data_IF_252323906910
#
_entry.id   IF_252323906910
#
_cell.length_a   1.000
_cell.length_b   1.000
_cell.length_c   1.000
_cell.angle_alpha   90.00
_cell.angle_beta   90.00
_cell.angle_gamma   90.00
#
_symmetry.space_group_name_H-M   'P 1'
#
loop_
_entity.id
_entity.type
_entity.pdbx_description
1 polymer ?
#
# COMPACT_ATOMS: atom_id res chain seq x y z
N UNK A 1 17.14 0.26 -13.57
CA UNK A 1 16.12 -0.49 -13.10
C UNK A 1 14.55 0.59 -13.15
N UNK A 2 13.77 0.77 -14.06
CA UNK A 2 12.30 1.65 -13.42
C UNK A 2 12.02 0.84 -12.14
N UNK A 3 11.67 2.01 -11.10
CA UNK A 3 11.27 1.98 -9.60
C UNK A 3 9.45 1.77 -10.17
N UNK A 4 8.81 1.33 -8.98
CA UNK A 4 7.03 0.89 -9.53
C UNK A 4 6.57 2.41 -8.95
N UNK A 5 6.07 3.48 -9.37
CA UNK A 5 5.45 3.70 -8.37
C UNK A 5 3.78 3.81 -8.19
N UNK A 6 3.31 3.51 -7.30
CA UNK A 6 2.29 2.89 -6.33
C UNK A 6 1.38 4.17 -5.60
N UNK A 7 0.39 4.20 -5.67
CA UNK A 7 -0.91 5.39 -5.24
C UNK A 7 -2.05 4.57 -4.00
N UNK A 8 -1.87 5.52 -2.87
CA UNK A 8 -3.00 5.00 -1.90
C UNK A 8 -4.37 5.68 -2.46
N UNK A 9 -5.10 4.53 -2.49
CA UNK A 9 -6.47 4.82 -3.11
C UNK A 9 -7.29 4.76 -2.03
N UNK A 10 -7.87 5.80 -1.55
CA UNK A 10 -8.89 5.74 -0.26
C UNK A 10 -10.25 5.48 -0.63
N UNK A 11 -10.51 4.07 -0.82
CA UNK A 11 -11.55 3.73 -1.37
C UNK A 11 -13.32 3.55 -0.51
N UNK A 12 -14.22 4.09 -1.18
CA UNK A 12 -15.14 4.40 -0.72
C UNK A 12 -15.74 5.75 -0.80
N UNK A 13 -14.25 6.43 -0.42
CA UNK A 13 -14.19 7.69 -0.52
C UNK A 13 -14.33 9.07 -1.29
N UNK A 14 -15.17 9.92 -1.51
CA UNK A 14 -16.38 9.66 -0.59
C UNK A 14 -17.15 8.68 -0.73
N UNK A 15 -17.11 8.36 -2.20
CA UNK A 15 -18.06 6.95 -2.67
C UNK A 15 -17.48 6.24 -2.93
N UNK A 16 -17.93 5.00 -3.48
CA UNK A 16 -17.63 3.88 -4.39
C UNK A 16 -17.22 4.41 -5.75
N UNK A 17 -18.50 5.24 -6.55
CA UNK A 17 -18.39 5.84 -7.52
C UNK A 17 -16.77 6.69 -8.12
N UNK A 18 -17.02 7.61 -7.27
CA UNK A 18 -15.55 8.88 -7.31
C UNK A 18 -14.66 7.88 -6.71
N UNK A 19 -14.51 6.88 -6.12
CA UNK A 19 -13.31 6.39 -6.06
C UNK A 19 -13.16 5.71 -6.99
N UNK A 20 -13.55 5.33 -7.93
CA UNK A 20 -13.55 4.61 -9.45
C UNK A 20 -13.03 5.48 -10.52
N UNK A 21 -13.66 7.02 -10.47
CA UNK A 21 -12.98 8.18 -11.40
C UNK A 21 -11.31 8.41 -10.71
N UNK A 22 -11.63 8.39 -9.60
CA UNK A 22 -10.40 8.92 -8.86
C UNK A 22 -9.12 8.04 -9.02
N UNK A 23 -9.41 6.33 -9.00
CA UNK A 23 -8.34 5.65 -9.82
C UNK A 23 -8.31 5.67 -11.33
N UNK A 24 -8.89 5.89 -12.63
CA UNK A 24 -9.03 6.28 -13.88
C UNK A 24 -7.92 7.65 -13.68
N UNK A 25 -7.86 8.70 -13.01
CA UNK A 25 -7.16 9.74 -13.22
C UNK A 25 -6.14 9.29 -12.73
N UNK A 26 -5.34 8.64 -11.55
CA UNK A 26 -4.31 7.78 -11.18
C UNK A 26 -3.72 7.14 -12.22
N UNK A 27 -4.52 6.33 -12.79
CA UNK A 27 -3.95 5.01 -14.14
C UNK A 27 -3.32 6.33 -15.08
N UNK A 28 -4.32 7.17 -15.37
CA UNK A 28 -4.48 8.15 -17.04
C UNK A 28 -2.70 8.72 -16.56
N UNK A 29 -2.62 9.20 -15.32
CA UNK A 29 -1.32 9.95 -14.58
C UNK A 29 0.01 9.04 -14.70
N UNK A 30 0.20 8.11 -14.48
CA UNK A 30 1.25 6.97 -15.12
C UNK A 30 1.29 6.42 -13.63
N UNK A 31 0.42 6.05 -12.67
CA UNK A 31 0.68 5.16 -12.31
C UNK A 31 0.72 3.99 -12.31
N UNK A 32 1.58 2.84 -11.67
CA UNK A 32 2.21 1.54 -11.92
C UNK A 32 1.50 0.46 -11.77
N UNK A 33 1.02 0.79 -10.14
CA UNK A 33 0.06 -0.25 -9.29
C UNK A 33 -0.72 1.03 -8.13
N UNK A 34 -1.93 0.56 -7.91
CA UNK A 34 -3.10 0.89 -6.92
C UNK A 34 -2.79 0.14 -5.56
N UNK A 35 -2.86 1.16 -4.19
CA UNK A 35 -2.83 0.79 -3.40
C UNK A 35 -4.64 0.75 -2.96
N UNK A 36 -5.30 0.04 -2.59
CA UNK A 36 -6.33 -0.17 -2.25
C UNK A 36 -7.27 -0.26 -0.89
N UNK A 37 -7.62 0.54 -0.20
CA UNK A 37 -8.03 -0.23 1.24
C UNK A 37 -9.44 -0.75 1.19
N UNK A 38 -9.85 -2.10 2.10
CA UNK A 38 -11.32 -1.78 2.55
C UNK A 38 -10.97 -1.20 4.21
N UNK A 39 -11.94 0.08 4.20
CA UNK A 39 -12.45 0.95 4.60
C UNK A 39 -12.62 0.51 6.46
N UNK A 40 -12.13 0.73 7.59
CA UNK A 40 -12.83 0.48 9.04
C UNK A 40 -12.72 1.63 9.63
N UNK A 41 -13.68 1.45 10.91
CA UNK A 41 -14.14 2.45 11.80
C UNK A 41 -12.80 2.55 12.77
N UNK A 42 -12.14 1.51 12.67
CA UNK A 42 -10.82 1.87 13.61
C UNK A 42 -9.40 1.18 13.22
N UNK A 43 -9.33 2.43 12.54
CA UNK A 43 -7.94 2.65 11.55
C UNK A 43 -6.34 2.61 12.91
N UNK A 44 -5.92 2.27 13.83
CA UNK A 44 -5.58 3.08 14.80
C UNK A 44 -4.12 3.31 14.29
N UNK A 45 -3.55 2.07 13.52
CA UNK A 45 -2.10 2.57 12.95
C UNK A 45 -2.43 3.62 11.76
N UNK A 46 -2.86 4.17 11.16
CA UNK A 46 -3.33 5.32 10.10
C UNK A 46 -3.39 6.42 10.64
N UNK A 47 -2.60 7.52 10.03
CA UNK A 47 -2.89 9.03 10.41
C UNK A 47 -3.96 9.69 10.17
N UNK A 48 -4.42 10.34 10.85
CA UNK A 48 -6.16 10.99 11.06
C UNK A 48 -6.44 11.22 9.97
N UNK A 49 -6.03 11.58 8.49
CA UNK A 49 -6.71 11.92 7.17
C UNK A 49 -7.03 10.67 6.78
N UNK A 50 -6.27 9.27 7.00
CA UNK A 50 -6.90 8.01 6.41
C UNK A 50 -7.97 7.47 6.86
N UNK A 51 -7.83 7.16 8.74
CA UNK A 51 -8.45 7.20 9.38
C UNK A 51 -10.07 7.88 9.37
N UNK A 52 -9.82 8.86 9.12
CA UNK A 52 -10.99 9.79 8.88
C UNK A 52 -11.50 9.60 7.40
N UNK A 53 -11.21 9.12 6.26
CA UNK A 53 -11.43 8.72 5.09
C UNK A 53 -12.46 7.89 5.42
N UNK A 54 -11.71 6.48 6.02
CA UNK A 54 -12.21 5.18 6.26
C UNK A 54 -13.43 5.01 6.64
N UNK A 55 -13.45 5.93 7.47
CA UNK A 55 -14.57 6.12 8.30
C UNK A 55 -15.81 7.09 8.03
N UNK A 56 -15.68 7.73 6.93
CA UNK A 56 -16.57 8.10 5.89
C UNK A 56 -16.64 7.59 5.16
N UNK A 57 -16.12 6.50 4.09
CA UNK A 57 -16.05 5.49 3.70
C UNK A 57 -17.56 4.78 4.04
N UNK A 58 -17.09 3.93 5.27
CA UNK A 58 -18.38 3.11 6.54
C UNK A 58 -19.37 4.11 6.34
N UNK A 59 -19.55 5.55 6.74
CA UNK A 59 -20.68 6.37 6.81
C UNK A 59 -21.94 6.13 5.70
N UNK A 60 -20.85 6.80 4.31
CA UNK A 60 -21.70 6.13 2.85
C UNK A 60 -22.20 4.97 2.76
N UNK A 61 -21.41 3.83 3.00
CA UNK A 61 -21.85 2.47 2.56
C UNK A 61 -21.07 1.61 3.70
N UNK A 62 -21.65 0.82 4.76
CA UNK A 62 -21.31 0.37 5.32
C UNK A 62 -21.29 -1.26 4.41
N UNK A 63 -21.53 -1.69 4.14
CA UNK A 63 -22.03 -3.34 3.25
C UNK A 63 -20.79 -2.99 1.87
N UNK A 64 -19.95 -4.49 3.21
CA UNK A 64 -18.55 -4.80 2.09
C UNK A 64 -19.36 -5.40 0.84
N UNK A 65 -20.35 -6.02 0.63
CA UNK A 65 -20.40 -6.87 -0.79
C UNK A 65 -20.38 -5.64 -1.82
N UNK A 66 -20.51 -4.15 -1.12
CA UNK A 66 -20.38 -3.41 -2.78
C UNK A 66 -19.06 -2.91 -2.48
N UNK A 67 -18.02 -2.56 -1.98
CA UNK A 67 -16.45 -2.39 -1.70
C UNK A 67 -16.47 -3.89 -2.78
N UNK A 68 -16.46 -5.11 -2.36
CA UNK A 68 -16.30 -5.91 -3.67
C UNK A 68 -16.97 -5.93 -4.86
N UNK A 69 -18.10 -5.40 -5.15
CA UNK A 69 -18.31 -4.98 -6.09
C UNK A 69 -17.56 -3.85 -6.96
N UNK A 70 -17.24 -3.23 -6.41
CA UNK A 70 -16.31 -2.02 -6.58
C UNK A 70 -14.99 -2.15 -7.05
N UNK A 71 -14.65 -3.00 -6.55
CA UNK A 71 -13.16 -3.32 -6.93
C UNK A 71 -13.52 -4.28 -8.17
N UNK A 72 -14.24 -5.15 -8.32
CA UNK A 72 -14.70 -5.92 -9.31
C UNK A 72 -14.61 -4.60 -10.38
N UNK A 73 -15.39 -3.65 -10.37
CA UNK A 73 -15.63 -2.92 -11.34
C UNK A 73 -14.10 -2.47 -11.82
N UNK A 74 -13.46 -1.97 -10.63
CA UNK A 74 -11.94 -1.39 -11.03
C UNK A 74 -11.11 -2.54 -12.03
N UNK A 75 -11.06 -3.92 -11.53
CA UNK A 75 -9.87 -4.87 -12.12
C UNK A 75 -10.50 -4.59 -13.57
N UNK A 76 -12.09 -5.09 -14.06
CA UNK A 76 -12.74 -5.04 -14.96
C UNK A 76 -12.51 -3.80 -15.74
N UNK A 77 -11.98 -2.37 -15.45
CA UNK A 77 -11.98 -1.75 -16.40
C UNK A 77 -10.66 -1.09 -16.24
N UNK A 78 -9.41 -1.63 -15.28
CA UNK A 78 -7.86 -1.68 -15.62
C UNK A 78 -7.42 -3.16 -15.01
N UNK A 79 -8.02 -4.43 -15.62
CA UNK A 79 -7.12 -5.53 -16.14
C UNK A 79 -5.50 -5.55 -15.64
N UNK A 80 -5.15 -4.64 -16.54
CA UNK A 80 -3.47 -4.73 -16.62
C UNK A 80 -2.86 -3.54 -14.98
N UNK A 81 -3.98 -2.70 -14.39
CA UNK A 81 -3.38 -2.05 -13.34
C UNK A 81 -3.04 -3.26 -12.02
N UNK A 82 -1.89 -3.79 -11.27
CA UNK A 82 -1.88 -4.21 -10.10
C UNK A 82 -2.76 -3.76 -8.77
N UNK A 83 -3.65 -4.69 -8.31
CA UNK A 83 -3.93 -3.86 -7.13
C UNK A 83 -3.32 -4.39 -5.81
N UNK A 84 -2.91 -3.21 -5.16
CA UNK A 84 -2.41 -4.03 -3.27
C UNK A 84 -3.46 -3.87 -2.48
N UNK A 85 -4.74 -4.94 -2.05
CA UNK A 85 -5.58 -4.62 -1.22
C UNK A 85 -5.10 -4.43 0.36
N UNK A 86 -5.35 -3.62 1.00
CA UNK A 86 -5.41 -3.18 1.99
C UNK A 86 -6.15 -3.16 3.33
N UNK A 87 -6.12 -4.02 4.16
CA UNK A 87 -7.27 -4.39 5.24
C UNK A 87 -6.88 -4.52 6.70
N UNK A 88 -7.60 -4.06 7.61
CA UNK A 88 -6.99 -4.28 8.74
C UNK A 88 -7.70 -5.50 9.22
N UNK A 89 -6.74 -7.06 10.41
CA UNK A 89 -7.12 -8.16 10.66
C UNK A 89 -8.77 -8.28 11.11
N UNK A 90 -9.40 -7.27 11.49
CA UNK A 90 -10.48 -7.67 12.27
C UNK A 90 -11.34 -6.83 11.15
N UNK A 91 -11.13 -6.19 10.35
CA UNK A 91 -11.94 -6.27 9.34
C UNK A 91 -12.02 -7.35 8.15
N UNK A 92 -11.03 -7.91 7.75
CA UNK A 92 -11.32 -9.49 7.38
C UNK A 92 -11.80 -10.37 8.31
N UNK A 93 -11.89 -10.26 9.44
CA UNK A 93 -12.98 -11.10 10.65
C UNK A 93 -13.80 -10.91 10.26
N UNK A 94 -14.77 -9.53 10.31
CA UNK A 94 -16.05 -9.50 10.06
C UNK A 94 -16.33 -9.43 8.31
N UNK A 95 -15.76 -9.33 7.69
CA UNK A 95 -15.98 -9.73 6.22
C UNK A 95 -16.31 -11.57 6.08
N UNK A 96 -15.09 -11.85 7.01
CA UNK A 96 -15.46 -13.44 6.62
C UNK A 96 -13.98 -13.97 5.67
N UNK A 97 -13.29 -14.76 6.51
CA UNK A 97 -11.93 -14.75 5.99
C UNK A 97 -11.65 -15.43 4.51
N UNK A 98 -13.09 -16.86 4.28
CA UNK A 98 -13.23 -17.68 3.33
C UNK A 98 -14.16 -16.54 2.22
N UNK A 99 -14.85 -15.71 2.22
CA UNK A 99 -15.39 -14.46 1.35
C UNK A 99 -14.29 -13.97 0.89
N UNK A 100 -13.53 -13.66 2.02
CA UNK A 100 -12.55 -12.66 1.17
C UNK A 100 -11.14 -13.34 0.53
N UNK A 101 -10.84 -14.46 0.51
CA UNK A 101 -10.27 -15.40 0.02
C UNK A 101 -10.99 -15.36 -1.17
N UNK A 102 -12.10 -16.02 -1.58
CA UNK A 102 -12.69 -15.92 -2.90
C UNK A 102 -13.17 -14.92 -3.39
N UNK A 103 -13.29 -14.01 -3.31
CA UNK A 103 -13.29 -13.01 -3.67
C UNK A 103 -11.56 -12.53 -4.52
N UNK A 104 -10.81 -12.51 -3.37
CA UNK A 104 -9.18 -12.39 -4.19
C UNK A 104 -9.27 -13.24 -4.93
N UNK A 105 -9.08 -14.37 -5.44
CA UNK A 105 -9.15 -15.52 -6.37
C UNK A 105 -9.82 -15.16 -7.71
N UNK A 106 -10.96 -14.99 -7.54
CA UNK A 106 -12.20 -14.76 -8.84
C UNK A 106 -11.72 -13.53 -9.17
N UNK A 107 -10.69 -12.59 -8.65
CA UNK A 107 -10.39 -10.92 -9.16
C UNK A 107 -9.16 -10.74 -9.44
N UNK A 108 -8.22 -11.62 -9.16
CA UNK A 108 -6.78 -11.86 -9.49
C UNK A 108 -6.08 -10.35 -8.48
N UNK A 109 -6.67 -10.39 -7.12
CA UNK A 109 -6.13 -9.44 -6.34
C UNK A 109 -5.28 -10.26 -5.17
N UNK A 110 -4.33 -11.13 -5.22
CA UNK A 110 -3.43 -11.58 -4.96
C UNK A 110 -2.60 -11.13 -3.79
N UNK A 111 -2.13 -9.98 -3.82
CA UNK A 111 -1.18 -9.15 -3.12
C UNK A 111 -1.65 -7.78 -2.28
N UNK A 112 -1.38 -8.53 -0.63
CA UNK A 112 -2.02 -7.47 0.46
C UNK A 112 -1.13 -7.22 1.20
N UNK A 113 -1.54 -5.86 2.01
CA UNK A 113 -1.05 -5.34 3.01
C UNK A 113 -2.10 -5.61 4.25
N UNK A 114 -1.84 -6.41 5.11
CA UNK A 114 -2.93 -6.88 6.90
C UNK A 114 -2.22 -5.95 7.50
N UNK A 115 -3.29 -5.33 7.91
CA UNK A 115 -2.85 -4.39 8.99
C UNK A 115 -3.26 -5.10 10.69
N UNK A 116 -2.31 -4.29 12.05
CA UNK A 116 -3.37 -4.51 12.93
C UNK A 116 -3.38 -6.36 13.38
N UNK A 117 -3.01 -7.41 12.80
CA UNK A 117 -2.48 -8.42 12.93
C UNK A 117 -2.52 -9.17 14.41
N UNK A 118 -3.83 -9.61 15.32
CA UNK A 118 -4.07 -9.87 16.75
C UNK A 118 -3.26 -11.13 16.63
N UNK A 119 -3.66 -12.37 15.79
CA UNK A 119 -2.99 -13.70 15.86
C UNK A 119 -2.56 -14.30 14.10
N UNK A 120 -1.97 -15.09 14.40
CA UNK A 120 -1.16 -15.58 12.72
C UNK A 120 -2.80 -16.90 12.20
N UNK A 121 -3.81 -16.82 12.75
CA UNK A 121 -4.81 -17.74 12.18
C UNK A 121 -5.23 -17.11 10.72
N UNK A 122 -5.94 -15.80 10.73
CA UNK A 122 -6.03 -15.19 9.50
C UNK A 122 -5.26 -14.80 8.40
N UNK A 123 -4.13 -14.79 8.75
CA UNK A 123 -2.95 -14.51 8.12
C UNK A 123 -2.13 -15.90 7.33
N UNK A 124 -2.41 -16.92 8.04
CA UNK A 124 -1.80 -18.10 7.63
C UNK A 124 -3.10 -18.73 6.39
N UNK A 125 -4.22 -18.71 6.99
CA UNK A 125 -5.52 -18.74 6.31
C UNK A 125 -5.29 -18.49 4.49
N UNK A 126 -5.09 -17.06 4.85
CA UNK A 126 -4.74 -16.19 3.62
C UNK A 126 -3.42 -16.54 2.72
N UNK A 127 -2.34 -16.93 3.54
CA UNK A 127 -1.11 -17.40 2.88
C UNK A 127 -1.51 -18.71 2.57
N UNK A 128 -1.84 -19.83 2.83
CA UNK A 128 -2.26 -21.26 2.36
C UNK A 128 -3.02 -20.99 1.55
N UNK A 129 -3.85 -19.99 0.89
CA UNK A 129 -5.04 -19.78 -0.14
C UNK A 129 -3.69 -18.59 -1.35
N UNK A 130 -2.75 -18.98 -1.29
CA UNK A 130 -1.81 -18.00 -2.15
C UNK A 130 -2.06 -16.71 -1.74
N UNK A 131 -2.38 -16.02 -1.13
CA UNK A 131 -2.30 -14.43 -0.76
C UNK A 131 -1.71 -14.17 -0.23
N UNK A 132 -0.55 -13.28 -0.74
CA UNK A 132 0.91 -12.51 -0.61
C UNK A 132 0.72 -11.58 0.49
N UNK A 133 0.74 -11.17 1.72
CA UNK A 133 1.04 -10.70 2.59
C UNK A 133 2.52 -10.04 2.95
N UNK A 134 2.11 -8.94 2.60
CA UNK A 134 3.38 -7.75 2.53
C UNK A 134 3.97 -7.56 4.23
N UNK A 135 4.94 -7.81 4.89
CA UNK A 135 5.50 -6.87 5.90
C UNK A 135 5.71 -5.89 6.09
N UNK A 136 6.31 -5.38 6.93
CA UNK A 136 6.51 -3.63 7.28
C UNK A 136 8.07 -3.83 8.07
N UNK A 137 8.87 -2.67 7.54
CA UNK A 137 10.19 -2.57 8.46
C UNK A 137 10.71 -1.15 8.34
N UNK A 138 10.82 -0.62 9.66
CA UNK A 138 11.45 0.61 10.08
C UNK A 138 12.45 0.72 9.59
N UNK A 139 12.60 2.25 9.70
CA UNK A 139 14.12 3.05 9.39
C UNK A 139 15.00 2.71 10.88
N UNK A 140 14.87 1.98 12.10
CA UNK A 140 15.28 1.81 12.66
C UNK A 140 15.61 0.29 12.47
N UNK A 141 15.87 -0.95 11.83
CA UNK A 141 16.03 -1.93 11.52
C UNK A 141 15.91 -2.76 12.43
N UNK A 142 14.72 -2.81 13.12
CA UNK A 142 14.14 -4.02 14.33
C UNK A 142 14.60 -5.38 13.73
N UNK A 143 15.26 -6.25 14.29
CA UNK A 143 15.80 -7.41 14.20
C UNK A 143 14.71 -8.29 14.27
N UNK A 144 13.34 -7.78 14.46
CA UNK A 144 11.96 -9.21 14.48
C UNK A 144 11.86 -8.87 12.78
N UNK A 145 11.30 -7.64 12.34
CA UNK A 145 10.91 -6.96 11.35
C UNK A 145 11.80 -7.55 10.49
N UNK A 146 13.28 -7.44 10.53
CA UNK A 146 13.92 -8.13 9.00
C UNK A 146 13.44 -9.55 8.53
N UNK A 147 13.51 -10.07 10.35
CA UNK A 147 13.48 -11.87 10.21
C UNK A 147 11.88 -12.12 9.87
N UNK A 148 10.90 -11.38 10.06
CA UNK A 148 9.37 -11.17 9.15
C UNK A 148 9.46 -11.09 7.92
N UNK A 149 10.31 -10.36 7.88
CA UNK A 149 10.75 -9.63 6.31
C UNK A 149 11.26 -10.95 5.20
N UNK A 150 12.21 -11.63 5.63
CA UNK A 150 12.92 -12.65 5.33
C UNK A 150 12.27 -13.84 5.14
N UNK A 151 10.94 -14.17 5.89
CA UNK A 151 10.06 -15.31 6.02
C UNK A 151 8.50 -15.15 5.05
N UNK A 152 8.48 -13.66 4.84
CA UNK A 152 7.37 -12.97 4.05
C UNK A 152 7.16 -13.86 2.05
N UNK A 153 5.69 -14.37 2.69
CA UNK A 153 5.36 -13.99 0.67
C UNK A 153 5.25 -13.20 0.31
N UNK A 154 5.04 -11.98 0.50
CA UNK A 154 4.84 -10.65 -0.43
C UNK A 154 6.24 -9.78 -0.39
N UNK A 155 5.85 -8.06 -0.64
CA UNK A 155 7.31 -7.64 -0.50
C UNK A 155 6.85 -6.84 0.68
N UNK A 156 8.28 -6.27 1.35
CA UNK A 156 8.72 -5.66 2.39
C UNK A 156 8.49 -4.19 1.79
N UNK A 157 7.59 -3.89 2.97
CA UNK A 157 7.23 -2.45 3.03
C UNK A 157 8.63 -1.45 3.83
N UNK A 158 9.64 -0.78 3.30
CA UNK A 158 10.13 -0.13 3.92
C UNK A 158 9.94 1.07 4.17
N UNK A 159 9.91 1.87 5.71
CA UNK A 159 10.21 2.79 5.58
C UNK A 159 10.97 3.96 5.01
N UNK A 160 10.32 4.90 4.32
CA UNK A 160 11.56 5.67 3.56
C UNK A 160 12.45 6.63 3.97
N UNK A 161 11.47 7.30 5.30
CA UNK A 161 12.24 8.57 6.15
C UNK A 161 12.51 8.18 7.52
N UNK A 162 13.20 8.26 8.05
CA UNK A 162 12.83 8.71 9.65
C UNK A 162 12.12 9.31 10.03
N UNK A 163 11.02 9.02 11.12
CA UNK A 163 10.02 9.65 11.39
C UNK A 163 10.23 10.19 12.95
N UNK A 164 9.82 9.50 14.09
CA UNK A 164 10.11 9.53 15.60
C UNK A 164 11.35 8.65 16.09
N UNK A 165 11.78 7.85 15.10
CA UNK A 165 13.11 7.16 15.79
C UNK A 165 14.20 7.42 15.27
N UNK A 166 15.71 7.24 16.18
CA UNK A 166 17.07 7.71 15.32
C UNK A 166 17.24 6.07 14.47
N UNK A 167 17.70 6.76 13.15
CA UNK A 167 17.92 5.87 12.44
C UNK A 167 19.08 4.54 13.54
N UNK A 168 19.31 3.28 12.61
CA UNK A 168 20.38 2.58 13.33
C UNK A 168 21.83 3.18 12.93
N UNK A 169 22.66 3.41 14.03
CA UNK A 169 23.88 3.58 14.01
C UNK A 169 24.73 2.96 12.69
N UNK A 170 25.19 2.96 11.79
CA UNK A 170 26.21 2.86 10.80
C UNK A 170 25.38 2.58 9.58
N UNK A 171 24.00 2.87 9.68
CA UNK A 171 22.75 3.08 8.93
C UNK A 171 21.85 3.87 8.51
N UNK A 172 22.46 5.24 8.27
CA UNK A 172 21.87 6.63 8.23
C UNK A 172 21.00 7.28 6.88
N UNK A 173 21.39 6.40 5.99
CA UNK A 173 20.42 6.71 4.69
C UNK A 173 19.82 5.70 4.43
N UNK A 174 18.44 5.83 3.82
CA UNK A 174 17.72 4.86 2.77
C UNK A 174 18.60 3.59 1.95
N UNK A 175 19.76 3.93 1.58
CA UNK A 175 20.52 2.72 0.77
C UNK A 175 20.96 2.26 1.94
N UNK A 176 21.45 3.11 3.03
CA UNK A 176 22.16 2.07 3.66
C UNK A 176 21.46 1.08 4.42
N UNK A 177 20.10 1.43 4.58
CA UNK A 177 19.04 0.10 5.11
C UNK A 177 18.50 -0.57 4.02
N UNK A 178 18.29 -0.29 2.60
CA UNK A 178 18.17 -1.04 1.98
C UNK A 178 19.34 -2.20 2.00
N UNK A 179 20.72 -1.56 1.81
CA UNK A 179 21.76 -2.27 1.49
C UNK A 179 21.58 -3.81 2.81
N UNK A 180 21.71 -3.09 4.11
CA UNK A 180 21.61 -3.67 5.29
C UNK A 180 20.16 -4.95 4.57
N UNK A 181 19.49 -4.82 4.30
CA UNK A 181 18.73 -5.60 4.05
C UNK A 181 18.79 -7.06 3.49
N UNK A 182 19.47 -6.59 2.05
CA UNK A 182 20.03 -7.80 1.21
C UNK A 182 20.88 -8.31 1.82
N UNK A 183 21.79 -7.65 2.64
CA UNK A 183 22.95 -8.31 3.19
C UNK A 183 22.75 -9.53 4.25
N UNK A 184 21.38 -8.84 5.11
CA UNK A 184 20.54 -9.83 5.72
C UNK A 184 20.20 -10.71 5.21
N UNK A 185 20.23 -11.22 3.67
CA UNK A 185 19.60 -12.42 3.07
C UNK A 185 18.32 -12.17 2.62
N UNK A 186 17.15 -10.95 2.49
CA UNK A 186 16.20 -10.53 2.20
C UNK A 186 16.08 -10.31 0.52
N UNK A 187 15.05 -11.32 0.02
CA UNK A 187 14.97 -11.51 -1.11
C UNK A 187 14.16 -10.67 -2.07
N UNK A 188 12.63 -10.38 -1.62
CA UNK A 188 11.57 -9.73 -1.53
C UNK A 188 12.03 -8.67 -2.23
N UNK A 189 10.45 -8.46 -3.04
CA UNK A 189 11.13 -6.57 -3.77
C UNK A 189 10.89 -5.71 -2.42
N UNK A 190 11.31 -4.54 -2.57
CA UNK A 190 11.55 -3.34 -1.31
C UNK A 190 10.51 -2.30 -2.07
N UNK A 191 9.83 -2.26 -1.37
CA UNK A 191 9.06 -1.20 -1.83
C UNK A 191 8.82 -0.01 -0.39
N UNK A 192 9.45 1.41 -1.20
CA UNK A 192 9.11 2.43 0.27
C UNK A 192 7.79 3.27 0.14
N UNK A 193 7.90 3.38 1.11
CA UNK A 193 6.83 4.70 1.63
C UNK A 193 7.31 5.50 2.70
N UNK A 194 5.67 6.14 3.63
CA UNK A 194 6.57 7.02 4.65
C UNK A 194 7.23 8.07 4.30
N UNK A 195 7.15 9.26 4.48
CA UNK A 195 7.58 10.40 3.94
C UNK A 195 8.20 10.70 2.93
N UNK A 196 7.48 9.46 1.73
CA UNK A 196 8.17 9.77 0.19
C UNK A 196 6.76 10.42 -0.31
N UNK A 197 6.75 11.86 -1.16
CA UNK A 197 6.72 12.72 -1.13
C UNK A 197 6.84 13.62 -2.50
N UNK A 198 7.57 13.76 -2.88
CA UNK A 198 8.93 14.64 -3.75
C UNK A 198 9.60 13.84 -4.67
N UNK A 199 9.43 14.51 -6.24
CA UNK A 199 10.46 13.84 -7.26
C UNK A 199 11.69 13.43 -7.02
N UNK A 200 12.42 14.49 -5.68
CA UNK A 200 13.67 13.92 -5.13
C UNK A 200 13.68 12.85 -3.82
N UNK A 201 12.56 12.78 -3.15
CA UNK A 201 12.32 11.43 -2.61
C UNK A 201 12.01 10.22 -3.41
N UNK A 202 11.63 10.27 -4.38
CA UNK A 202 11.57 9.12 -5.56
C UNK A 202 12.95 8.84 -6.01
N UNK A 203 13.61 9.91 -6.32
CA UNK A 203 15.15 9.21 -7.35
C UNK A 203 16.23 8.66 -5.95
N UNK A 204 16.13 9.33 -4.50
CA UNK A 204 16.90 8.80 -3.38
C UNK A 204 16.35 7.39 -2.89
N UNK A 205 14.76 6.83 -3.23
CA UNK A 205 14.31 5.73 -3.45
C UNK A 205 15.16 4.48 -4.31
N UNK A 206 14.94 5.12 -5.51
CA UNK A 206 15.48 4.26 -6.87
C UNK A 206 16.51 3.89 -6.59
N UNK A 207 17.81 5.09 -6.00
CA UNK A 207 19.22 5.28 -5.82
C UNK A 207 19.37 4.26 -5.08
N UNK A 208 18.76 3.98 -3.91
CA UNK A 208 18.88 3.29 -2.92
C UNK A 208 18.12 1.78 -3.17
N UNK A 209 17.96 1.83 -4.48
CA UNK A 209 17.91 0.46 -4.87
C UNK A 209 16.26 -0.21 -4.98
N UNK A 210 15.56 0.54 -4.45
CA UNK A 210 13.90 0.50 -4.13
C UNK A 210 13.03 0.16 -5.54
N UNK A 211 12.48 -1.26 -5.24
CA UNK A 211 11.46 -2.01 -6.58
C UNK A 211 10.54 -0.92 -6.77
N UNK A 212 9.68 -0.07 -5.90
CA UNK A 212 8.88 0.20 -5.57
C UNK A 212 8.71 2.14 -5.01
N UNK A 213 7.73 2.35 -5.22
CA UNK A 213 7.43 3.65 -4.22
C UNK A 213 5.94 3.88 -3.98
N UNK A 214 5.53 3.79 -2.29
CA UNK A 214 4.48 4.26 -1.93
C UNK A 214 4.38 5.87 -2.02
N UNK A 215 3.21 6.59 -2.50
CA UNK A 215 2.68 7.58 -2.35
C UNK A 215 1.06 8.11 -2.04
N UNK A 216 0.99 7.77 -0.49
CA UNK A 216 -0.48 8.26 -0.43
C UNK A 216 -0.90 9.57 0.29
N UNK A 217 -1.07 10.53 1.06
CA UNK A 217 -1.34 11.07 1.48
C UNK A 217 -0.99 13.01 0.94
N UNK A 218 0.08 12.47 -0.18
CA UNK A 218 0.83 13.76 -0.83
C UNK A 218 -0.49 14.24 -2.33
N UNK A 219 -1.00 12.49 -2.42
CA UNK A 219 -1.43 12.93 -3.40
C UNK A 219 -3.12 12.90 -2.96
N UNK A 220 -3.18 12.24 -1.97
CA UNK A 220 -4.70 12.39 -1.07
C UNK A 220 -4.84 14.31 -1.03
N UNK A 221 -4.13 14.76 -0.72
CA UNK A 221 -4.29 15.91 -0.17
C UNK A 221 -4.74 16.99 -1.41
N UNK A 222 -4.85 16.76 -2.72
CA UNK A 222 -4.69 17.31 -4.00
C UNK A 222 -5.79 16.75 -4.90
N UNK A 223 -6.37 16.15 -4.06
CA UNK A 223 -7.88 15.37 -4.79
C UNK A 223 -8.92 16.24 -5.00
N UNK A 224 -8.97 17.53 -4.68
CA UNK A 224 -9.87 18.26 -4.63
C UNK A 224 -9.83 19.37 -5.75
N UNK A 225 -8.14 19.40 -6.52
CA UNK A 225 -7.78 20.02 -7.74
C UNK A 225 -7.30 19.19 -8.94
N UNK A 226 -8.24 18.06 -9.61
CA UNK A 226 -7.97 17.01 -10.28
C UNK A 226 -6.84 17.36 -11.32
N UNK A 227 -6.73 18.42 -11.50
CA UNK A 227 -5.33 18.70 -12.91
C UNK A 227 -4.31 19.28 -12.45
N UNK A 228 -4.25 19.54 -10.60
CA UNK A 228 -2.60 19.75 -9.96
C UNK A 228 -2.19 18.08 -9.59
N UNK A 229 -3.32 17.66 -9.46
CA UNK A 229 -2.97 16.36 -8.26
C UNK A 229 -2.75 15.60 -9.96
N UNK A 230 -3.14 15.39 -11.01
CA UNK A 230 -2.45 14.94 -12.11
C UNK A 230 -1.09 15.14 -12.85
N UNK A 231 -0.92 16.83 -12.83
CA UNK A 231 0.29 17.55 -13.02
C UNK A 231 1.63 16.60 -12.33
N UNK A 232 1.27 16.20 -10.64
CA UNK A 232 1.49 16.14 -9.91
C UNK A 232 2.08 14.61 -9.76
N UNK A 233 1.39 13.39 -10.26
CA UNK A 233 1.66 12.17 -10.59
C UNK A 233 2.62 11.80 -11.54
N UNK A 234 2.06 12.55 -12.44
CA UNK A 234 3.39 12.79 -13.85
C UNK A 234 4.74 13.49 -13.42
N UNK A 235 4.97 14.17 -12.67
CA UNK A 235 6.20 14.74 -12.79
C UNK A 235 6.89 13.70 -11.66
N UNK A 236 5.82 13.01 -10.45
CA UNK A 236 6.25 11.32 -9.53
C UNK A 236 6.94 10.36 -10.16
N UNK A 237 5.89 10.37 -11.40
CA UNK A 237 6.38 9.16 -12.48
C UNK A 237 7.54 9.46 -13.21
N UNK A 238 7.63 10.50 -13.80
CA UNK A 238 9.09 10.86 -14.14
C UNK A 238 10.38 10.85 -13.78
N UNK A 239 10.22 11.27 -11.88
CA UNK A 239 11.24 10.71 -10.96
C UNK A 239 11.26 9.17 -11.16
N UNK A 240 10.67 8.16 -11.59
CA UNK A 240 10.83 6.44 -11.44
C UNK A 240 11.47 6.43 -12.90
N UNK A 241 11.52 6.79 -13.20
CA UNK A 241 12.67 6.17 -14.94
C UNK A 241 14.43 6.30 -14.68
#
# INVERSE_FOLDING_TARGET
>A
MSTKLISYLSFGYPSIDKSLEMAKHYIESGCDMIECDFPTDNAFLDSELISGRMKKALESCSDYDKYFEGIKTLRKLYPQIPLILLAYDHTIRKIGVEKYVDFCKENNTMDMILVGIEDESVKKKLIDNGIKISCYVQYFLDKREIEIAKNSNGFTYMQGKPTNCKPKEGYETLKDCINYLRESGLKNPVYCGVGISTPEDIKMAKDAGADGVFVGSAIMNRQNDIEEMKRYIRLLKEATK
#
